data_IF_612064616371
#
_entry.id   IF_612064616371
#
_cell.length_a   1.000
_cell.length_b   1.000
_cell.length_c   1.000
_cell.angle_alpha   90.00
_cell.angle_beta   90.00
_cell.angle_gamma   90.00
#
_symmetry.space_group_name_H-M   'P 1'
#
loop_
_entity.id
_entity.type
_entity.pdbx_description
1 polymer ?
#
# COMPACT_ATOMS: atom_id res chain seq x y z
N UNK A 1 -0.73 -4.09 -10.05
CA UNK A 1 -1.05 -3.12 -10.11
C UNK A 1 -0.94 -1.63 -9.36
N UNK A 2 -1.22 -0.30 -9.96
CA UNK A 2 -0.71 0.89 -9.05
C UNK A 2 -1.58 1.57 -9.07
N UNK A 3 -1.75 2.16 -8.15
CA UNK A 3 -2.85 3.47 -8.25
C UNK A 3 -2.79 4.32 -7.27
N UNK A 4 -2.88 5.50 -8.14
CA UNK A 4 -2.65 6.98 -7.53
C UNK A 4 -4.26 7.92 -7.66
N UNK A 5 -4.40 8.63 -6.70
CA UNK A 5 -5.85 9.17 -6.40
C UNK A 5 -6.96 8.26 -6.87
N UNK A 6 -6.71 7.37 -6.64
CA UNK A 6 -8.03 6.28 -6.87
C UNK A 6 -7.81 5.49 -8.33
N UNK A 7 -6.72 6.27 -9.14
CA UNK A 7 -6.69 5.49 -10.91
C UNK A 7 -5.99 5.05 -11.11
N UNK A 8 -5.73 3.84 -11.74
CA UNK A 8 -5.21 2.56 -12.32
C UNK A 8 -3.80 3.72 -13.49
N UNK A 9 -3.19 3.67 -12.57
CA UNK A 9 -1.81 4.13 -13.18
C UNK A 9 -0.81 3.47 -13.88
N UNK A 10 -0.65 2.19 -13.29
CA UNK A 10 -0.04 1.33 -13.68
C UNK A 10 -0.74 -0.23 -13.54
N UNK A 11 -0.32 -1.53 -14.83
CA UNK A 11 -0.60 -2.78 -14.52
C UNK A 11 0.76 -3.65 -14.98
N UNK A 12 0.87 -4.72 -14.71
CA UNK A 12 1.53 -5.61 -15.21
C UNK A 12 0.86 -7.07 -14.75
N UNK A 13 1.69 -8.05 -15.38
CA UNK A 13 1.15 -9.74 -15.08
C UNK A 13 2.07 -9.94 -14.47
N UNK A 14 1.80 -10.76 -13.26
CA UNK A 14 2.81 -11.32 -12.22
C UNK A 14 2.20 -12.53 -12.76
N UNK A 15 3.24 -14.12 -12.49
CA UNK A 15 2.31 -14.87 -12.36
C UNK A 15 3.39 -15.78 -11.28
N UNK A 16 3.37 -16.69 -10.84
CA UNK A 16 3.54 -17.64 -9.69
C UNK A 16 3.02 -17.16 -8.36
N UNK A 17 3.68 -17.88 -6.95
CA UNK A 17 3.04 -17.46 -5.70
C UNK A 17 3.73 -15.97 -5.39
N UNK A 18 3.20 -15.84 -4.08
CA UNK A 18 3.58 -14.16 -3.46
C UNK A 18 4.46 -14.66 -2.84
N UNK A 19 6.01 -14.08 -2.83
CA UNK A 19 7.01 -14.14 -1.89
C UNK A 19 6.71 -13.81 -0.53
N UNK A 20 7.01 -14.56 0.51
CA UNK A 20 6.43 -14.25 2.24
C UNK A 20 7.65 -14.05 2.68
N UNK A 21 7.07 -13.11 3.89
CA UNK A 21 8.75 -12.78 4.77
C UNK A 21 8.15 -12.58 6.15
N UNK A 22 9.02 -13.32 6.62
CA UNK A 22 8.84 -13.02 8.42
C UNK A 22 9.78 -11.96 8.79
N UNK A 23 10.10 -11.24 7.83
CA UNK A 23 10.82 -9.99 8.96
C UNK A 23 10.00 -9.03 8.78
N UNK A 24 10.28 -7.83 9.45
CA UNK A 24 8.93 -6.72 10.19
C UNK A 24 8.79 -5.92 9.41
N UNK A 25 7.58 -5.40 9.08
CA UNK A 25 7.05 -4.89 8.59
C UNK A 25 7.96 -3.24 8.82
N UNK A 26 8.15 -2.55 8.03
CA UNK A 26 8.75 -1.43 7.66
C UNK A 26 8.16 0.16 6.62
N UNK A 27 7.75 1.11 7.28
CA UNK A 27 6.59 2.69 6.31
C UNK A 27 7.46 3.22 6.32
N UNK A 28 7.89 3.96 5.37
CA UNK A 28 8.61 5.00 5.91
C UNK A 28 10.18 4.78 5.63
N UNK A 29 10.46 3.63 5.65
CA UNK A 29 12.08 3.95 5.52
C UNK A 29 12.82 2.13 5.57
N UNK A 30 13.64 1.83 5.46
CA UNK A 30 14.67 0.64 6.20
C UNK A 30 15.71 0.69 6.85
N UNK A 31 16.45 -0.12 7.16
CA UNK A 31 17.27 -0.37 8.26
C UNK A 31 18.54 -1.15 7.35
N UNK A 32 18.56 -0.95 6.25
CA UNK A 32 20.41 -1.46 5.51
C UNK A 32 20.71 -0.13 5.38
N UNK A 33 20.13 0.98 4.25
CA UNK A 33 21.07 2.02 4.09
C UNK A 33 20.37 3.81 4.83
N UNK A 34 20.04 3.73 5.94
CA UNK A 34 19.45 4.90 6.25
C UNK A 34 18.59 5.99 5.90
N UNK A 35 17.72 5.54 4.08
CA UNK A 35 17.00 5.63 4.05
C UNK A 35 16.09 5.88 4.49
N UNK A 36 15.09 7.39 5.13
CA UNK A 36 13.94 7.41 5.92
C UNK A 36 13.16 8.31 4.58
N UNK A 37 12.11 8.48 4.29
CA UNK A 37 11.34 9.72 3.86
C UNK A 37 11.14 10.52 4.80
N UNK A 38 11.29 11.86 4.04
CA UNK A 38 11.35 13.06 4.72
C UNK A 38 9.86 13.53 4.26
N UNK A 39 8.77 13.05 4.76
CA UNK A 39 7.42 13.65 4.91
C UNK A 39 6.48 12.97 5.88
N UNK A 40 5.10 13.20 5.56
CA UNK A 40 4.77 13.19 6.10
C UNK A 40 3.33 11.35 5.59
N UNK A 41 3.51 10.70 6.18
CA UNK A 41 2.17 9.30 5.57
C UNK A 41 1.59 8.73 7.61
N UNK A 42 0.31 8.89 6.33
CA UNK A 42 -0.86 8.80 7.28
C UNK A 42 -1.97 7.53 6.63
N UNK A 43 -3.04 7.42 7.30
CA UNK A 43 -4.16 6.57 6.94
C UNK A 43 -3.87 5.15 6.09
N UNK A 44 -2.86 4.41 6.47
CA UNK A 44 -2.08 3.31 6.09
C UNK A 44 -2.92 1.85 6.15
N UNK A 45 -3.46 1.51 4.73
CA UNK A 45 -4.36 0.17 5.41
C UNK A 45 -3.25 -0.87 4.35
N UNK A 46 -4.13 -2.28 5.31
CA UNK A 46 -3.18 -3.15 4.87
C UNK A 46 -4.51 -4.19 4.64
N UNK A 47 -4.29 -5.16 3.30
CA UNK A 47 -5.43 -6.16 3.13
C UNK A 47 -5.02 -7.57 2.83
N UNK A 48 -5.45 -8.58 3.07
CA UNK A 48 -5.41 -10.00 3.13
C UNK A 48 -6.05 -10.13 1.59
N UNK A 49 -6.34 -9.13 0.77
CA UNK A 49 -6.96 -9.99 -0.58
C UNK A 49 -6.62 -8.55 -1.90
N UNK A 50 -6.99 -8.86 -2.74
CA UNK A 50 -6.54 -7.47 -3.80
C UNK A 50 -8.18 -6.89 -3.52
N UNK A 51 -7.92 -5.74 -3.86
CA UNK A 51 -8.92 -4.67 -3.72
C UNK A 51 -9.53 -4.42 -5.11
N UNK A 52 -10.59 -4.43 -5.35
CA UNK A 52 -11.56 -3.56 -6.64
C UNK A 52 -11.15 -2.38 -6.74
N UNK A 53 -11.52 -1.62 -7.83
CA UNK A 53 -11.39 -0.06 -7.97
C UNK A 53 -12.07 0.81 -7.33
N UNK A 54 -13.31 0.39 -6.96
CA UNK A 54 -14.24 0.73 -6.17
C UNK A 54 -14.34 1.17 -4.94
N UNK A 55 -13.83 -0.54 -4.82
CA UNK A 55 -12.94 -0.48 -3.04
C UNK A 55 -12.22 0.46 -2.77
N UNK A 56 -11.51 0.38 -3.81
CA UNK A 56 -10.00 1.76 -3.62
C UNK A 56 -10.01 3.35 -3.20
N UNK A 57 -11.55 3.35 -4.41
CA UNK A 57 -12.08 4.76 -4.12
C UNK A 57 -13.08 4.73 -3.15
N UNK A 58 -13.31 3.83 -2.40
CA UNK A 58 -14.20 3.90 -1.20
C UNK A 58 -12.83 4.10 0.16
N UNK A 59 -12.18 3.02 0.00
CA UNK A 59 -11.71 3.60 1.13
C UNK A 59 -10.50 5.12 0.87
N UNK A 60 -10.40 5.58 -0.20
CA UNK A 60 -9.47 6.93 -0.56
C UNK A 60 -9.71 7.69 0.30
N UNK A 61 -11.43 8.12 0.48
CA UNK A 61 -12.33 8.84 0.55
C UNK A 61 -12.56 8.37 2.18
N UNK A 62 -12.59 7.46 2.79
CA UNK A 62 -12.37 7.45 4.31
C UNK A 62 -11.70 7.32 5.36
N UNK A 63 -11.13 7.57 6.22
CA UNK A 63 -10.49 7.78 7.23
C UNK A 63 -9.97 6.74 8.26
N UNK A 64 -8.69 6.52 8.87
CA UNK A 64 -8.42 4.86 9.58
C UNK A 64 -8.86 6.01 11.04
N UNK A 65 -9.68 5.36 11.61
CA UNK A 65 -10.19 5.46 13.46
C UNK A 65 -11.02 6.76 13.43
N UNK A 66 -11.92 7.14 12.24
CA UNK A 66 -12.74 8.23 12.10
C UNK A 66 -14.14 7.46 12.64
N UNK A 67 -14.87 8.22 13.85
CA UNK A 67 -16.26 8.16 14.20
C UNK A 67 -17.14 8.06 13.26
#
# INVERSE_FOLDING_TARGET
KLYVNGQLVRSQAVRGPIATSTGPLRIGGNSIWNQYFQGRIDEVRIYNRARSQSEIQVDMNTAVGGL
#
